data_IF_719032324927
#
_entry.id   IF_719032324927
#
_cell.length_a   1.000
_cell.length_b   1.000
_cell.length_c   1.000
_cell.angle_alpha   90.00
_cell.angle_beta   90.00
_cell.angle_gamma   90.00
#
_symmetry.space_group_name_H-M   'P 1'
#
loop_
_entity.id
_entity.type
_entity.pdbx_description
1 polymer ?
#
# COMPACT_ATOMS: atom_id res chain seq x y z
N UNK A 1 -15.72 3.52 -8.66
CA UNK A 1 -16.90 2.99 -9.16
C UNK A 1 -18.58 3.20 -9.17
N UNK A 2 -18.87 4.18 -8.60
CA UNK A 2 -20.53 4.70 -9.04
C UNK A 2 -20.21 5.53 -10.21
N UNK A 3 -19.26 6.99 -9.41
CA UNK A 3 -19.26 8.25 -10.46
C UNK A 3 -18.50 7.34 -11.93
N UNK A 4 -17.68 6.28 -12.33
CA UNK A 4 -17.45 5.52 -13.20
C UNK A 4 -18.02 5.11 -14.05
N UNK A 5 -19.75 4.73 -13.14
CA UNK A 5 -20.78 3.80 -13.80
C UNK A 5 -20.09 2.36 -14.31
N UNK A 6 -19.06 2.05 -13.78
CA UNK A 6 -18.83 0.63 -13.80
C UNK A 6 -19.57 -0.27 -12.87
N UNK A 7 -20.11 -1.62 -13.73
CA UNK A 7 -21.24 -2.49 -13.50
C UNK A 7 -20.55 -3.51 -12.43
N UNK A 8 -21.36 -4.03 -11.37
CA UNK A 8 -20.76 -5.55 -10.76
C UNK A 8 -20.54 -6.46 -11.62
N UNK A 9 -21.22 -6.60 -13.21
CA UNK A 9 -20.79 -7.63 -13.97
C UNK A 9 -19.36 -7.22 -14.84
N UNK A 10 -18.80 -6.17 -15.13
CA UNK A 10 -18.03 -5.65 -15.04
C UNK A 10 -16.45 -6.17 -14.07
N UNK A 11 -17.13 -5.64 -13.50
CA UNK A 11 -15.75 -6.25 -12.24
C UNK A 11 -15.52 -8.02 -11.84
N UNK A 12 -17.13 -8.23 -11.80
CA UNK A 12 -16.60 -9.92 -11.81
C UNK A 12 -15.86 -10.46 -13.31
N UNK A 13 -15.96 -10.04 -14.07
CA UNK A 13 -14.97 -10.32 -15.55
C UNK A 13 -13.72 -9.52 -15.66
N UNK A 14 -13.80 -8.67 -15.37
CA UNK A 14 -12.25 -7.80 -15.13
C UNK A 14 -11.14 -8.92 -14.89
N UNK A 15 -10.27 -9.28 -15.50
CA UNK A 15 -8.67 -9.79 -15.28
C UNK A 15 -7.37 -9.22 -14.95
N UNK A 16 -7.27 -9.55 -13.85
CA UNK A 16 -6.05 -8.68 -13.43
C UNK A 16 -4.72 -8.65 -13.96
N UNK A 17 -3.97 -7.76 -14.48
CA UNK A 17 -2.75 -8.03 -15.56
C UNK A 17 -2.16 -8.52 -14.99
N UNK A 18 -0.97 -8.75 -15.33
CA UNK A 18 0.62 -9.73 -14.94
C UNK A 18 1.35 -8.95 -13.62
N UNK A 19 1.33 -7.58 -14.05
CA UNK A 19 1.82 -6.62 -12.86
C UNK A 19 1.15 -6.95 -11.84
N UNK A 20 0.14 -7.20 -11.68
CA UNK A 20 -0.93 -6.99 -10.64
C UNK A 20 -0.85 -8.29 -9.81
N UNK A 21 -0.98 -9.52 -10.81
CA UNK A 21 -1.19 -11.25 -10.23
C UNK A 21 0.37 -10.86 -9.46
N UNK A 22 1.54 -10.15 -9.84
CA UNK A 22 2.96 -10.99 -9.78
C UNK A 22 3.02 -9.75 -8.50
N UNK A 23 2.65 -8.56 -7.86
CA UNK A 23 2.53 -7.86 -6.93
C UNK A 23 1.60 -8.96 -5.55
N UNK A 24 0.15 -9.27 -6.28
CA UNK A 24 -0.28 -9.94 -5.05
C UNK A 24 0.32 -10.98 -4.66
N UNK A 25 0.75 -12.09 -5.54
CA UNK A 25 1.36 -13.46 -5.43
C UNK A 25 2.50 -13.35 -4.52
N UNK A 26 3.21 -12.09 -4.51
CA UNK A 26 4.46 -11.82 -3.94
C UNK A 26 4.28 -11.81 -2.39
N UNK A 27 3.60 -11.07 -2.06
CA UNK A 27 2.72 -10.23 -0.82
C UNK A 27 2.42 -12.17 -0.36
N UNK A 28 1.54 -12.61 -1.03
CA UNK A 28 1.22 -13.44 -0.39
C UNK A 28 2.08 -15.18 -0.44
N UNK A 29 2.89 -14.97 -1.21
CA UNK A 29 4.22 -16.24 -0.94
C UNK A 29 5.01 -15.64 0.17
N UNK A 30 5.83 -14.47 0.18
CA UNK A 30 6.18 -14.22 1.41
C UNK A 30 5.96 -14.37 2.57
N UNK A 31 4.69 -13.81 2.76
CA UNK A 31 3.62 -13.72 3.97
C UNK A 31 3.47 -15.07 4.65
N UNK A 32 3.02 -15.94 3.60
CA UNK A 32 3.15 -17.41 3.70
C UNK A 32 4.51 -18.41 4.34
N UNK A 33 5.59 -17.81 3.61
CA UNK A 33 6.41 -18.48 3.64
C UNK A 33 7.55 -17.88 5.03
N UNK A 34 6.97 -16.81 5.40
CA UNK A 34 6.93 -16.13 6.53
C UNK A 34 6.59 -16.40 7.88
N UNK A 35 6.74 -15.23 8.89
CA UNK A 35 6.03 -14.88 9.71
C UNK A 35 4.99 -13.71 9.70
N UNK A 36 4.28 -13.59 11.15
CA UNK A 36 3.61 -11.52 11.11
C UNK A 36 4.57 -10.76 10.54
N UNK A 37 5.77 -11.31 10.70
CA UNK A 37 6.62 -9.71 10.36
C UNK A 37 6.76 -9.51 8.72
N UNK A 38 6.56 -10.42 8.09
CA UNK A 38 6.71 -10.73 6.98
C UNK A 38 5.83 -10.06 6.43
N UNK A 39 4.26 -10.67 7.02
CA UNK A 39 3.03 -9.78 6.38
C UNK A 39 2.93 -8.51 6.69
N UNK A 40 3.45 -8.30 7.85
CA UNK A 40 3.40 -6.88 8.52
C UNK A 40 3.99 -5.67 7.38
N UNK A 41 5.51 -6.26 7.01
CA UNK A 41 6.22 -5.51 5.77
C UNK A 41 5.92 -5.53 4.49
N UNK A 42 5.48 -7.20 4.25
CA UNK A 42 4.84 -6.72 2.73
C UNK A 42 3.95 -5.78 2.44
N UNK A 43 2.43 -5.44 3.35
CA UNK A 43 1.73 -4.97 3.14
C UNK A 43 1.77 -2.91 3.42
N UNK A 44 2.87 -3.09 3.52
CA UNK A 44 3.15 -1.45 4.64
C UNK A 44 3.50 -0.46 3.09
N UNK A 45 4.73 -0.62 2.45
CA UNK A 45 4.68 -0.34 1.37
C UNK A 45 3.80 0.42 0.65
N UNK A 46 2.60 -0.18 0.09
CA UNK A 46 1.25 0.22 -0.58
C UNK A 46 0.88 1.08 0.01
N UNK A 47 0.25 1.54 1.51
CA UNK A 47 -0.52 2.28 2.08
C UNK A 47 0.25 3.25 2.68
N UNK A 48 1.83 3.24 2.91
CA UNK A 48 2.54 4.45 3.09
C UNK A 48 3.30 4.98 1.99
N UNK A 49 3.23 4.46 0.41
CA UNK A 49 3.63 5.19 -0.89
C UNK A 49 2.56 6.08 -1.29
N UNK A 50 1.31 5.74 -0.66
CA UNK A 50 0.13 6.40 -0.97
C UNK A 50 -0.17 7.40 0.08
N UNK A 51 -0.03 7.52 0.62
CA UNK A 51 0.30 8.51 1.81
C UNK A 51 0.85 9.75 1.70
N UNK A 52 1.97 9.19 1.09
CA UNK A 52 3.47 10.25 0.71
C UNK A 52 2.77 11.12 -0.62
N UNK A 53 2.60 10.23 -1.44
CA UNK A 53 1.95 10.66 -2.93
C UNK A 53 1.06 11.47 -2.65
N UNK A 54 -0.55 10.83 -1.84
CA UNK A 54 -1.62 11.62 -1.57
C UNK A 54 -1.15 13.15 -0.99
N UNK A 55 0.05 12.93 0.45
CA UNK A 55 0.83 14.36 0.66
C UNK A 55 1.26 15.68 -0.42
N UNK A 56 1.96 14.63 -0.82
CA UNK A 56 2.87 15.38 -2.02
C UNK A 56 2.06 16.44 -3.25
N UNK A 57 0.61 15.19 -3.56
CA UNK A 57 0.07 16.42 -4.72
C UNK A 57 -0.88 17.07 -3.84
N UNK A 58 -1.04 17.08 -3.13
CA UNK A 58 -2.16 17.66 -1.77
C UNK A 58 -1.19 19.34 -1.68
N UNK A 59 0.07 19.55 -2.11
CA UNK A 59 0.38 20.57 -2.08
C UNK A 59 0.28 21.55 -3.43
N UNK A 60 0.15 20.39 -4.55
CA UNK A 60 -0.47 21.68 -5.86
C UNK A 60 -1.41 22.17 -5.79
N UNK A 61 -1.93 23.44 -6.30
CA UNK A 61 -2.96 24.35 -6.23
C UNK A 61 -3.93 23.95 -6.98
N UNK A 62 -5.29 23.86 -6.00
CA UNK A 62 -6.08 23.31 -7.05
C UNK A 62 -6.73 22.11 -7.09
N UNK A 63 -5.61 21.14 -6.40
CA UNK A 63 -5.25 19.72 -6.79
C UNK A 63 -6.78 19.17 -5.70
N UNK A 64 -6.40 19.79 -4.47
CA UNK A 64 -7.50 18.98 -3.38
C UNK A 64 -9.08 19.69 -4.16
N UNK A 65 -9.06 20.68 -4.56
CA UNK A 65 -10.90 21.43 -5.26
C UNK A 65 -11.13 20.83 -6.37
N UNK A 66 -10.26 19.93 -7.01
CA UNK A 66 -10.18 19.28 -8.57
C UNK A 66 -11.84 18.75 -8.44
N UNK A 67 -12.44 18.71 -9.43
CA UNK A 67 -14.17 18.28 -9.48
C UNK A 67 -14.13 17.01 -9.27
N UNK A 68 -13.19 16.00 -10.21
CA UNK A 68 -13.11 14.87 -10.50
C UNK A 68 -12.27 14.19 -9.60
N UNK A 69 -10.63 14.24 -9.15
CA UNK A 69 -9.28 14.01 -9.04
C UNK A 69 -9.14 14.14 -6.85
N UNK A 70 -9.69 15.35 -6.62
CA UNK A 70 -9.29 16.01 -5.59
C UNK A 70 -10.14 15.00 -4.34
N UNK A 71 -11.55 14.18 -4.71
CA UNK A 71 -11.73 12.82 -3.91
C UNK A 71 -10.77 12.17 -3.67
N UNK A 72 -9.65 12.11 -4.50
CA UNK A 72 -8.88 10.76 -4.23
C UNK A 72 -7.77 10.87 -3.10
N UNK A 73 -6.96 12.36 -3.97
CA UNK A 73 -6.16 12.61 -2.92
C UNK A 73 -6.47 13.50 -1.45
N UNK A 74 -7.71 13.67 -1.18
CA UNK A 74 -8.05 13.91 0.44
C UNK A 74 -8.84 12.63 1.09
N UNK A 75 -9.00 11.70 0.07
CA UNK A 75 -8.92 10.30 0.47
C UNK A 75 -7.55 9.80 1.32
N UNK A 76 -6.54 9.76 0.50
CA UNK A 76 -5.38 9.01 1.33
C UNK A 76 -4.38 9.91 1.82
N UNK A 77 -4.84 11.29 1.81
CA UNK A 77 -3.85 12.32 2.74
C UNK A 77 -5.10 12.37 3.84
N UNK A 78 -5.93 12.02 4.24
CA UNK A 78 -6.91 12.08 5.54
C UNK A 78 -6.34 11.39 6.52
N UNK A 79 -6.90 11.70 8.01
CA UNK A 79 -5.95 12.15 9.02
C UNK A 79 -6.52 10.12 8.88
N UNK A 80 -7.61 9.81 9.47
CA UNK A 80 -7.96 8.39 9.43
C UNK A 80 -6.84 7.03 8.22
N UNK A 81 -6.78 7.82 7.32
CA UNK A 81 -5.77 7.34 6.32
C UNK A 81 -4.44 7.11 7.05
N UNK A 82 -3.74 7.91 7.27
CA UNK A 82 -2.78 8.53 8.12
C UNK A 82 -2.60 7.02 9.39
N UNK A 83 -3.66 7.45 9.79
CA UNK A 83 -3.63 6.75 11.65
C UNK A 83 -3.80 4.77 10.83
N UNK A 84 -4.15 4.27 10.01
CA UNK A 84 -3.65 3.36 9.23
C UNK A 84 -2.36 2.89 9.18
N UNK A 85 -1.77 3.72 8.42
CA UNK A 85 -0.67 3.28 7.81
C UNK A 85 0.23 3.60 9.21
N UNK A 86 0.37 4.61 10.35
CA UNK A 86 1.03 4.69 11.55
C UNK A 86 0.40 3.31 12.30
N UNK A 87 -0.31 2.94 12.44
CA UNK A 87 -0.63 1.74 12.94
C UNK A 87 -0.05 0.53 12.13
N UNK A 88 0.27 0.22 11.02
CA UNK A 88 1.14 -0.60 10.23
C UNK A 88 2.60 -0.26 10.52
N UNK A 89 3.24 0.87 10.86
CA UNK A 89 4.68 1.08 10.72
C UNK A 89 4.78 0.64 12.62
N UNK A 90 3.98 1.21 13.66
CA UNK A 90 4.00 0.92 14.79
C UNK A 90 4.01 -1.01 15.38
N UNK A 91 3.27 -1.57 14.68
CA UNK A 91 2.77 -2.81 14.45
C UNK A 91 3.96 -3.67 14.00
N UNK A 92 5.33 -3.14 12.77
CA UNK A 92 5.99 -3.80 12.21
C UNK A 92 7.49 -3.52 13.44
N UNK A 93 7.47 -2.25 13.94
CA UNK A 93 8.31 -1.91 14.57
C UNK A 93 8.47 -2.97 16.27
N UNK A 94 7.33 -2.89 16.77
CA UNK A 94 7.08 -3.86 17.94
C UNK A 94 7.65 -5.11 17.75
N UNK A 95 6.89 -5.93 16.46
CA UNK A 95 7.57 -7.14 15.96
C UNK A 95 8.85 -7.12 16.20
N UNK A 96 9.47 -6.29 15.86
CA UNK A 96 11.16 -6.28 15.24
C UNK A 96 12.32 -5.86 16.20
N UNK A 97 11.64 -5.47 17.81
CA UNK A 97 12.72 -4.77 18.47
C UNK A 97 13.85 -6.35 19.01
N UNK A 98 13.56 -7.40 18.60
CA UNK A 98 14.01 -8.39 19.05
C UNK A 98 15.22 -9.05 17.78
N UNK A 99 15.07 -8.72 16.89
CA UNK A 99 15.24 -9.32 15.31
C UNK A 99 16.79 -8.82 15.15
N UNK A 100 17.30 -10.57 14.49
CA UNK A 100 18.65 -10.02 14.45
C UNK A 100 18.81 -9.29 12.88
N UNK A 101 20.06 -8.54 12.94
CA UNK A 101 20.23 -7.61 11.58
C UNK A 101 19.81 -8.97 9.98
N UNK A 102 20.19 -9.76 9.61
CA UNK A 102 19.66 -10.92 9.00
C UNK A 102 17.61 -10.62 8.56
N UNK A 103 17.15 -10.76 10.02
CA UNK A 103 16.09 -10.84 9.51
C UNK A 103 15.14 -8.93 9.19
N UNK A 104 16.24 -7.88 9.82
CA UNK A 104 15.47 -6.80 9.32
C UNK A 104 15.88 -6.93 7.69
N UNK A 105 17.00 -7.06 7.36
CA UNK A 105 17.85 -6.42 5.96
C UNK A 105 16.36 -8.12 4.98
N UNK A 106 16.13 -9.07 5.40
CA UNK A 106 14.74 -9.41 4.88
C UNK A 106 13.63 -8.64 4.57
N UNK A 107 13.34 -7.86 5.27
CA UNK A 107 11.94 -6.80 5.51
C UNK A 107 12.42 -6.35 5.03
N UNK A 108 13.66 -5.34 4.79
CA UNK A 108 13.87 -4.90 4.05
C UNK A 108 13.51 -5.10 1.99
N UNK A 109 14.33 -5.80 2.04
CA UNK A 109 14.23 -6.66 0.96
C UNK A 109 12.84 -7.18 0.09
N UNK A 110 11.90 -7.15 1.35
CA UNK A 110 10.68 -7.54 1.03
C UNK A 110 10.27 -6.02 0.61
N UNK A 111 10.13 -4.92 2.16
CA UNK A 111 9.54 -3.76 1.50
C UNK A 111 10.38 -3.03 -0.05
N UNK A 112 11.21 -3.22 -0.34
CA UNK A 112 11.89 -2.69 -1.43
C UNK A 112 11.05 -3.25 -2.78
N UNK A 113 11.11 -4.47 -2.37
CA UNK A 113 11.01 -5.19 -3.45
C UNK A 113 9.01 -4.94 -3.88
N UNK A 114 7.90 -4.81 -3.33
CA UNK A 114 6.76 -4.38 -2.76
C UNK A 114 6.52 -2.90 -3.30
N UNK A 115 7.91 -2.41 -3.22
CA UNK A 115 7.58 -0.50 -3.43
C UNK A 115 8.11 -0.64 -5.01
N UNK A 116 8.92 -1.78 -5.90
CA UNK A 116 9.07 -1.71 -6.93
C UNK A 116 7.79 -2.17 -7.69
N UNK A 117 7.06 -3.26 -7.14
CA UNK A 117 5.63 -3.50 -7.48
C UNK A 117 4.95 -2.24 -8.19
N UNK A 118 5.01 -1.36 -7.23
CA UNK A 118 4.50 0.62 -7.37
C UNK A 118 4.65 1.21 -8.29
N UNK A 119 5.36 0.27 -8.81
CA UNK A 119 5.83 1.81 -9.94
C UNK A 119 5.78 1.90 -11.37
#
# INVERSE_FOLDING_TARGET
IRELQIAQKELQNARPTLANKSYTSYMLAEGFKGSIKEVAAAVLSCAWSYLVIAQNLSQIPNALEHAFYGHWIKGYSSKEFQACVNWNINLLDSLTLASSKQEIEKLKDIFVATSEYEY
#
